data_IF_356284572964
#
_entry.id   IF_356284572964
#
_cell.length_a   1.000
_cell.length_b   1.000
_cell.length_c   1.000
_cell.angle_alpha   90.00
_cell.angle_beta   90.00
_cell.angle_gamma   90.00
#
_symmetry.space_group_name_H-M   'P 1'
#
loop_
_entity.id
_entity.type
_entity.pdbx_description
1 polymer ?
#
# COMPACT_ATOMS: atom_id res chain seq x y z
N UNK A 1 15.27 34.07 -7.07
CA UNK A 1 15.56 32.41 -7.12
C UNK A 1 15.21 31.99 -5.45
N UNK A 2 14.37 31.58 -4.86
CA UNK A 2 14.45 31.22 -4.02
C UNK A 2 14.21 29.30 -3.66
N UNK A 3 15.40 28.84 -3.53
CA UNK A 3 15.61 27.26 -2.63
C UNK A 3 14.43 27.23 -1.69
N UNK A 4 13.29 26.90 -1.85
CA UNK A 4 13.15 26.09 -0.69
C UNK A 4 13.55 25.29 -0.09
N UNK A 5 14.30 25.57 1.12
CA UNK A 5 15.17 24.12 2.08
C UNK A 5 14.30 23.28 1.83
N UNK A 6 14.05 22.33 1.34
CA UNK A 6 13.73 21.25 1.44
C UNK A 6 13.97 20.29 3.04
N UNK A 7 12.87 20.81 3.81
CA UNK A 7 13.07 20.01 5.24
C UNK A 7 12.95 18.28 5.08
N UNK A 8 14.04 18.40 5.87
CA UNK A 8 14.41 16.46 5.95
C UNK A 8 12.99 16.16 6.54
N UNK A 9 11.85 16.04 5.62
CA UNK A 9 10.53 15.22 5.88
C UNK A 9 11.04 13.86 6.75
N UNK A 10 10.66 13.76 7.80
CA UNK A 10 10.84 12.12 8.43
C UNK A 10 9.68 11.54 7.88
N UNK A 11 8.30 12.63 7.82
CA UNK A 11 7.32 11.83 6.75
C UNK A 11 7.00 12.10 5.46
N UNK A 12 5.61 11.70 4.68
CA UNK A 12 5.80 12.25 3.48
C UNK A 12 4.81 13.84 3.12
N UNK A 13 4.71 13.98 1.88
CA UNK A 13 4.30 15.19 1.75
C UNK A 13 2.78 15.32 2.40
N UNK A 14 2.25 16.67 3.14
CA UNK A 14 0.72 16.54 2.99
C UNK A 14 0.55 17.84 2.41
N UNK A 15 -1.25 17.12 1.99
CA UNK A 15 -1.75 18.28 1.00
C UNK A 15 -2.22 19.25 1.19
N UNK A 16 -1.81 19.64 2.82
CA UNK A 16 -1.92 21.17 2.96
C UNK A 16 -0.84 22.16 2.63
N UNK A 17 0.01 21.43 2.27
CA UNK A 17 1.35 22.33 1.90
C UNK A 17 1.54 22.87 0.95
N UNK A 18 0.60 22.53 0.12
CA UNK A 18 0.38 22.42 -1.71
C UNK A 18 -0.32 23.45 -1.91
N UNK A 19 -0.96 24.56 -2.96
CA UNK A 19 -1.70 25.04 -3.35
C UNK A 19 -2.73 24.75 -4.18
N UNK A 20 -2.44 23.57 -4.86
CA UNK A 20 -3.14 22.60 -5.63
C UNK A 20 -3.11 21.65 -6.04
N UNK A 21 -4.49 20.27 -6.28
CA UNK A 21 -4.05 18.94 -6.29
C UNK A 21 -2.51 18.29 -6.88
N UNK A 22 -2.72 19.12 -8.20
CA UNK A 22 -1.58 18.46 -9.15
C UNK A 22 0.02 18.55 -8.62
N UNK A 23 0.21 19.58 -8.20
CA UNK A 23 1.77 19.84 -7.42
C UNK A 23 1.55 19.38 -5.83
N UNK A 24 0.64 18.52 -4.95
CA UNK A 24 0.37 17.70 -3.84
C UNK A 24 0.77 16.25 -4.82
N UNK A 25 0.51 15.81 -5.78
CA UNK A 25 0.10 14.71 -6.15
C UNK A 25 1.35 14.14 -7.25
N UNK A 26 1.97 15.13 -7.46
CA UNK A 26 3.77 15.19 -8.21
C UNK A 26 4.67 15.17 -7.02
N UNK A 27 4.22 16.19 -6.11
CA UNK A 27 5.42 15.71 -5.00
C UNK A 27 5.10 14.29 -4.23
N UNK A 28 4.05 13.82 -3.86
CA UNK A 28 3.86 12.32 -3.22
C UNK A 28 4.63 11.55 -4.37
N UNK A 29 4.04 11.13 -5.20
CA UNK A 29 4.50 10.45 -5.98
C UNK A 29 6.37 10.52 -6.25
N UNK A 30 7.04 11.19 -6.52
CA UNK A 30 8.67 11.72 -6.07
C UNK A 30 9.03 11.16 -4.93
N UNK A 31 8.17 11.79 -4.02
CA UNK A 31 8.36 11.43 -2.49
C UNK A 31 8.76 9.08 -2.47
N UNK A 32 7.33 8.87 -2.96
CA UNK A 32 7.44 7.56 -3.48
C UNK A 32 8.50 6.74 -4.29
N UNK A 33 8.83 7.60 -5.11
CA UNK A 33 9.89 6.99 -5.57
C UNK A 33 11.21 7.10 -5.17
N UNK A 34 11.72 8.38 -4.44
CA UNK A 34 12.47 8.76 -3.56
C UNK A 34 13.12 7.40 -1.97
N UNK A 35 11.69 6.91 -2.10
CA UNK A 35 11.75 6.33 -0.53
C UNK A 35 11.56 4.81 -0.89
N UNK A 36 11.09 4.18 -2.41
CA UNK A 36 11.05 2.81 -3.15
C UNK A 36 11.69 2.57 -3.83
N UNK A 37 12.69 3.08 -4.42
CA UNK A 37 13.54 2.56 -5.79
C UNK A 37 14.34 2.10 -5.23
N UNK A 38 15.09 2.02 -4.31
CA UNK A 38 15.90 1.14 -3.76
C UNK A 38 16.15 0.67 -2.98
N UNK A 39 14.62 0.29 -1.97
CA UNK A 39 14.23 -0.54 -1.06
C UNK A 39 13.68 -1.88 -1.31
N UNK A 40 13.96 -3.01 -0.83
CA UNK A 40 13.22 -4.27 -1.13
C UNK A 40 12.68 -4.74 0.19
N UNK A 41 11.90 -5.26 0.96
CA UNK A 41 11.39 -5.45 2.13
C UNK A 41 11.10 -6.86 1.96
N UNK A 42 11.52 -7.45 2.37
CA UNK A 42 11.42 -9.31 2.64
C UNK A 42 11.10 -9.97 1.02
N UNK A 43 11.07 -9.06 -0.20
CA UNK A 43 10.69 -9.45 -1.66
C UNK A 43 11.93 -9.09 -2.42
N UNK A 44 11.78 -9.41 -3.95
CA UNK A 44 13.05 -9.87 -4.66
C UNK A 44 12.88 -7.95 -6.02
N UNK A 45 11.71 -7.30 -5.28
CA UNK A 45 11.43 -6.76 -6.11
C UNK A 45 11.53 -4.72 -5.43
N UNK A 46 12.24 -3.83 -5.85
CA UNK A 46 11.94 -2.77 -4.78
C UNK A 46 10.73 -2.35 -4.69
N UNK A 47 10.16 -1.79 -3.40
CA UNK A 47 9.30 -1.05 -2.99
C UNK A 47 8.46 0.00 -3.93
N UNK A 48 9.08 0.58 -4.82
CA UNK A 48 8.82 1.15 -6.01
C UNK A 48 7.77 0.13 -7.19
N UNK A 49 9.08 -0.92 -7.24
CA UNK A 49 8.30 -2.14 -8.50
C UNK A 49 7.04 -2.73 -7.97
N UNK A 50 6.76 -2.78 -6.80
CA UNK A 50 5.56 -3.46 -5.96
C UNK A 50 4.43 -2.49 -6.37
N UNK A 51 4.97 -1.17 -6.19
CA UNK A 51 3.68 0.16 -5.80
C UNK A 51 3.35 -0.20 -7.18
N UNK A 52 3.95 0.41 -8.08
CA UNK A 52 3.94 0.30 -9.86
C UNK A 52 2.78 -1.05 -10.30
N UNK A 53 3.66 -2.07 -10.03
CA UNK A 53 3.30 -3.17 -10.62
C UNK A 53 1.84 -3.75 -10.13
N UNK A 54 1.45 -3.20 -8.82
CA UNK A 54 -0.22 -3.01 -8.34
C UNK A 54 -1.02 -2.17 -8.90
N UNK A 55 -0.64 -1.05 -9.20
CA UNK A 55 -1.27 -0.29 -10.20
C UNK A 55 -1.73 -0.55 -11.16
N UNK A 56 -0.53 -1.46 -12.13
CA UNK A 56 -0.85 -2.00 -13.17
C UNK A 56 -1.97 -2.81 -13.38
N UNK A 57 -1.52 -3.72 -12.41
CA UNK A 57 -2.33 -4.84 -12.53
C UNK A 57 -4.11 -4.38 -11.81
N UNK A 58 -4.67 -3.48 -10.83
CA UNK A 58 -5.20 -2.90 -10.70
C UNK A 58 -6.11 -2.56 -12.32
N UNK A 59 -5.37 -1.41 -12.88
CA UNK A 59 -5.68 -0.79 -14.00
C UNK A 59 -6.26 -1.88 -14.79
N UNK A 60 -5.31 -2.91 -15.04
CA UNK A 60 -5.96 -4.05 -16.15
C UNK A 60 -7.35 -4.55 -16.08
N UNK A 61 -7.71 -4.94 -14.08
CA UNK A 61 -8.70 -5.53 -13.70
C UNK A 61 -10.04 -4.54 -13.24
N UNK A 62 -9.73 -3.87 -13.13
CA UNK A 62 -11.34 -2.71 -12.55
C UNK A 62 -11.21 -1.46 -13.47
N UNK A 63 -10.13 -0.86 -13.39
CA UNK A 63 -10.00 0.10 -14.18
C UNK A 63 -10.33 1.53 -13.53
N UNK A 64 -11.03 1.09 -12.33
CA UNK A 64 -11.77 2.02 -11.30
C UNK A 64 -10.11 2.77 -10.14
N UNK A 65 -10.42 3.96 -10.43
CA UNK A 65 -9.37 5.38 -9.88
C UNK A 65 -9.32 5.12 -8.44
N UNK A 66 -10.44 4.51 -7.79
CA UNK A 66 -9.68 4.52 -6.02
C UNK A 66 -9.09 2.75 -5.79
N UNK A 67 -9.23 2.22 -6.98
CA UNK A 67 -8.86 0.82 -6.76
C UNK A 67 -7.24 0.98 -7.22
N UNK A 68 -7.11 1.44 -8.36
CA UNK A 68 -5.22 2.02 -8.79
C UNK A 68 -4.45 2.81 -7.80
N UNK A 69 -5.57 3.24 -7.49
CA UNK A 69 -5.22 4.74 -6.08
C UNK A 69 -4.57 3.74 -4.55
N UNK A 70 -5.65 3.05 -4.67
CA UNK A 70 -5.41 1.96 -3.24
C UNK A 70 -3.64 1.02 -3.32
N UNK A 71 -4.00 0.43 -4.83
CA UNK A 71 -3.04 -0.38 -4.77
C UNK A 71 -1.64 0.24 -5.28
N UNK A 72 -1.47 1.39 -5.45
CA UNK A 72 0.14 2.18 -5.81
C UNK A 72 0.49 2.34 -4.44
N UNK A 73 -0.53 2.96 -3.47
CA UNK A 73 -0.42 3.04 -2.30
C UNK A 73 -0.59 2.35 -1.15
N UNK A 74 -0.77 1.08 -1.23
CA UNK A 74 -1.36 0.19 -0.07
C UNK A 74 0.09 -0.10 1.66
N UNK A 75 0.99 0.28 0.65
CA UNK A 75 2.37 -0.25 1.30
C UNK A 75 2.84 1.18 1.61
N UNK A 76 2.66 2.51 1.82
CA UNK A 76 3.00 3.81 1.81
C UNK A 76 3.24 3.97 3.29
N UNK A 77 2.96 3.31 4.37
CA UNK A 77 2.65 2.93 6.00
C UNK A 77 4.45 2.67 5.25
N UNK A 78 4.65 1.56 5.35
CA UNK A 78 6.30 0.98 5.54
C UNK A 78 7.48 2.28 5.10
N UNK A 79 6.57 3.24 4.44
CA UNK A 79 8.12 4.47 4.35
C UNK A 79 7.84 5.53 5.14
N UNK A 80 6.51 5.55 5.81
CA UNK A 80 6.09 6.55 6.96
C UNK A 80 7.03 5.81 8.15
N UNK A 81 7.30 4.37 8.30
CA UNK A 81 8.21 3.88 9.49
C UNK A 81 10.05 3.82 9.02
N UNK A 82 9.97 4.08 7.69
CA UNK A 82 11.43 3.61 7.36
C UNK A 82 12.12 4.58 8.47
N UNK A 83 12.05 5.31 8.89
CA UNK A 83 13.41 6.27 10.16
C UNK A 83 13.38 5.15 11.05
N UNK A 84 12.26 4.22 11.58
CA UNK A 84 12.25 3.08 12.61
C UNK A 84 12.70 2.09 12.44
N UNK A 85 13.11 1.92 11.08
CA UNK A 85 13.98 0.78 10.66
C UNK A 85 15.36 0.36 10.70
N UNK A 86 15.70 1.16 11.43
CA UNK A 86 17.24 1.11 12.03
C UNK A 86 17.37 0.63 13.57
N UNK A 87 16.45 0.34 13.77
CA UNK A 87 16.07 -0.83 15.45
C UNK A 87 15.78 -2.16 14.70
N UNK A 88 16.78 -3.28 15.10
CA UNK A 88 16.93 -4.48 14.79
C UNK A 88 15.91 -5.07 15.09
N UNK A 89 14.85 -4.37 16.29
CA UNK A 89 13.45 -4.95 16.41
C UNK A 89 12.35 -4.55 15.92
N UNK A 90 12.83 -4.02 14.96
CA UNK A 90 11.41 -3.31 14.20
C UNK A 90 11.14 -4.60 13.01
N UNK A 91 12.19 -5.52 12.42
CA UNK A 91 11.72 -6.63 11.85
C UNK A 91 11.41 -7.42 12.55
N UNK A 92 10.90 -7.57 13.87
CA UNK A 92 10.35 -8.86 14.19
C UNK A 92 8.79 -8.44 14.90
N UNK A 93 8.20 -7.13 14.61
CA UNK A 93 7.16 -7.10 15.11
C UNK A 93 5.94 -6.79 14.00
N UNK A 94 4.82 -6.53 13.95
CA UNK A 94 3.74 -6.60 13.34
C UNK A 94 3.53 -4.86 13.51
N UNK A 95 3.90 -3.95 12.86
CA UNK A 95 4.07 -2.94 12.47
C UNK A 95 2.62 -2.10 12.43
N UNK A 96 1.82 -2.48 12.06
CA UNK A 96 0.39 -2.35 11.29
C UNK A 96 0.74 -1.20 10.27
N UNK A 97 1.44 -1.27 9.60
CA UNK A 97 1.41 -0.68 8.22
C UNK A 97 0.51 0.05 7.58
N UNK A 98 -0.13 -1.01 7.62
CA UNK A 98 -1.47 -0.96 6.65
C UNK A 98 -2.72 0.23 7.40
N UNK A 99 -2.33 0.19 8.68
CA UNK A 99 -2.93 1.11 9.67
C UNK A 99 -2.43 2.88 9.66
N UNK A 100 -0.90 2.81 10.01
CA UNK A 100 -0.32 3.84 9.59
C UNK A 100 -0.60 4.42 8.49
N UNK A 101 -0.35 3.81 6.99
CA UNK A 101 -0.95 3.98 6.08
C UNK A 101 -2.12 4.58 5.79
N UNK A 102 -3.29 4.27 6.34
CA UNK A 102 -4.39 4.11 5.85
C UNK A 102 -4.63 5.43 6.41
N UNK A 103 -4.51 5.50 8.06
CA UNK A 103 -4.29 6.85 8.30
C UNK A 103 -3.40 8.66 8.03
N UNK A 104 -2.84 7.74 7.71
CA UNK A 104 -1.88 8.83 6.67
C UNK A 104 -2.66 9.74 5.49
N UNK A 105 -3.01 8.71 4.61
CA UNK A 105 -3.62 8.93 3.56
C UNK A 105 -5.28 9.36 3.44
N UNK A 106 -5.99 8.88 4.56
CA UNK A 106 -7.18 9.60 4.91
C UNK A 106 -7.14 11.12 5.40
N UNK A 107 -5.79 11.81 5.79
CA UNK A 107 -5.73 13.46 5.53
C UNK A 107 -5.93 13.80 3.75
N UNK A 108 -5.76 13.19 2.90
CA UNK A 108 -5.96 13.88 1.68
C UNK A 108 -7.03 12.97 0.91
N UNK A 109 -7.11 11.19 1.01
CA UNK A 109 -7.74 10.50 0.10
C UNK A 109 -9.21 10.30 0.43
N UNK A 110 -10.47 9.99 -0.34
CA UNK A 110 -11.77 9.41 0.01
C UNK A 110 -11.22 8.07 0.78
N UNK A 111 -12.33 7.27 1.55
CA UNK A 111 -12.59 6.18 1.95
C UNK A 111 -12.44 4.90 1.05
N UNK A 112 -12.90 5.44 -0.19
CA UNK A 112 -13.08 4.36 -1.38
C UNK A 112 -11.04 3.57 -1.33
N UNK A 113 -10.09 4.38 -0.95
CA UNK A 113 -8.92 4.50 -1.02
C UNK A 113 -8.14 3.78 0.14
N UNK A 114 -8.93 4.26 1.50
CA UNK A 114 -7.87 4.69 2.84
C UNK A 114 -8.64 3.11 3.30
N UNK A 115 -9.92 2.65 3.01
CA UNK A 115 -10.06 1.63 3.70
C UNK A 115 -10.04 0.00 3.02
N UNK A 116 -9.42 0.03 1.83
CA UNK A 116 -9.18 -1.16 1.26
C UNK A 116 -7.46 -1.32 1.90
N UNK A 117 -7.05 -0.11 1.56
CA UNK A 117 -5.45 -0.19 2.63
C UNK A 117 -5.57 -0.53 3.96
N UNK A 118 -6.46 -0.25 4.61
CA UNK A 118 -6.36 -0.24 5.96
C UNK A 118 -6.64 -2.03 6.41
N UNK A 119 -7.89 -2.48 5.55
CA UNK A 119 -8.15 -4.09 5.71
C UNK A 119 -7.45 -4.56 5.01
N UNK A 120 -6.11 -4.60 3.48
CA UNK A 120 -5.75 -5.56 3.05
C UNK A 120 -4.94 -6.91 3.97
N UNK A 121 -3.93 -6.47 4.77
CA UNK A 121 -3.52 -7.31 6.05
C UNK A 121 -4.47 -7.74 6.91
N UNK A 122 -5.83 -7.51 7.45
CA UNK A 122 -6.66 -8.08 7.46
C UNK A 122 -7.07 -9.39 6.44
N UNK A 123 -7.24 -8.63 4.74
CA UNK A 123 -7.52 -9.77 3.70
C UNK A 123 -6.52 -10.78 3.95
N UNK A 124 -5.45 -10.35 4.00
CA UNK A 124 -4.39 -11.83 3.57
C UNK A 124 -4.94 -12.90 4.97
N UNK A 125 -5.19 -12.31 6.00
CA UNK A 125 -5.50 -13.48 6.93
C UNK A 125 -7.02 -14.14 7.27
N UNK A 126 -7.77 -13.20 6.44
CA UNK A 126 -9.06 -13.63 6.19
C UNK A 126 -9.26 -15.00 4.85
N UNK A 127 -8.11 -14.66 3.60
CA UNK A 127 -8.20 -15.38 2.91
C UNK A 127 -7.44 -16.51 3.09
N UNK A 128 -6.43 -17.20 4.01
CA UNK A 128 -5.92 -17.94 4.68
C UNK A 128 -6.63 -18.87 5.22
N UNK A 129 -7.67 -18.17 6.22
CA UNK A 129 -8.83 -18.96 6.56
C UNK A 129 -10.00 -19.58 6.19
N UNK A 130 -10.03 -19.03 4.79
CA UNK A 130 -11.19 -19.63 3.52
C UNK A 130 -10.77 -20.04 2.37
N UNK A 131 -10.03 -20.00 2.38
CA UNK A 131 -9.55 -20.55 0.56
C UNK A 131 -8.24 -21.58 1.78
N UNK A 132 -8.31 -22.72 1.39
CA UNK A 132 -7.24 -23.73 1.97
C UNK A 132 -5.87 -23.88 0.93
N UNK A 133 -6.16 -23.69 -0.33
CA UNK A 133 -4.60 -23.32 -0.94
C UNK A 133 -4.21 -21.86 -0.97
N UNK A 134 -4.74 -20.85 -0.27
CA UNK A 134 -4.50 -19.58 -0.62
C UNK A 134 -2.94 -19.24 -0.18
N UNK A 135 -2.98 -19.69 1.45
CA UNK A 135 -1.61 -20.05 2.17
C UNK A 135 -0.25 -20.55 1.32
N UNK A 136 -0.54 -21.73 0.32
CA UNK A 136 0.40 -22.19 -0.45
C UNK A 136 1.08 -21.19 -1.28
N UNK A 137 0.57 -20.82 -2.40
CA UNK A 137 0.53 -19.07 -3.23
C UNK A 137 1.09 -18.13 -2.81
N UNK A 138 0.78 -17.62 -1.57
CA UNK A 138 1.88 -16.59 -0.61
C UNK A 138 3.14 -16.81 -1.29
N UNK A 139 3.91 -15.64 -1.27
CA UNK A 139 5.51 -15.39 -1.18
C UNK A 139 6.49 -15.73 -0.06
N UNK A 140 7.53 -15.93 0.04
CA UNK A 140 7.70 -16.34 1.47
C UNK A 140 7.88 -15.22 2.34
N UNK A 141 7.99 -13.63 2.11
CA UNK A 141 8.11 -12.20 2.83
C UNK A 141 6.87 -12.15 3.38
N UNK A 142 5.24 -12.59 2.41
CA UNK A 142 4.12 -12.73 2.49
C UNK A 142 3.68 -13.58 3.73
N UNK A 143 4.39 -14.67 3.31
CA UNK A 143 4.32 -15.92 4.97
C UNK A 143 4.48 -15.78 6.00
N UNK A 144 6.21 -15.03 6.28
CA UNK A 144 6.66 -14.40 6.81
C UNK A 144 5.99 -13.61 7.92
N UNK A 145 5.64 -12.54 7.06
CA UNK A 145 4.70 -11.34 7.60
C UNK A 145 3.40 -11.59 8.28
N UNK A 146 2.76 -13.02 7.34
CA UNK A 146 1.58 -13.66 7.94
C UNK A 146 1.38 -14.07 9.78
N UNK A 147 2.99 -15.11 9.96
CA UNK A 147 3.03 -14.90 11.09
C UNK A 147 3.60 -14.24 12.43
N UNK A 148 3.88 -12.72 12.18
CA UNK A 148 4.30 -11.92 12.50
C UNK A 148 2.80 -11.32 13.08
N UNK A 149 1.83 -11.30 11.93
CA UNK A 149 0.19 -10.86 12.02
C UNK A 149 -0.45 -11.16 12.65
N UNK A 150 -0.19 -12.55 13.48
CA UNK A 150 -1.05 -13.35 14.27
C UNK A 150 -1.88 -14.78 13.19
N UNK A 151 -1.28 -15.08 12.21
CA UNK A 151 -1.55 -16.05 11.21
C UNK A 151 -2.94 -15.35 10.77
N UNK A 152 -3.70 -16.92 10.07
CA UNK A 152 -4.87 -17.05 9.76
C UNK A 152 -6.14 -16.57 10.50
N UNK A 153 -7.19 -16.08 10.19
CA UNK A 153 -8.46 -15.98 11.09
C UNK A 153 -8.95 -17.21 11.41
N UNK A 154 -9.64 -16.74 12.84
CA UNK A 154 -10.47 -17.84 12.98
C UNK A 154 -11.47 -17.59 12.65
N UNK A 155 -12.73 -19.05 12.63
CA UNK A 155 -13.94 -18.74 11.95
C UNK A 155 -14.90 -17.83 12.29
N UNK A 156 -14.80 -17.46 13.36
CA UNK A 156 -15.60 -16.08 13.79
C UNK A 156 -15.18 -14.47 13.38
N UNK A 157 -13.80 -14.46 13.51
CA UNK A 157 -13.19 -13.56 12.68
C UNK A 157 -13.59 -13.27 11.26
N UNK A 158 -13.59 -14.49 10.62
CA UNK A 158 -13.52 -14.36 9.02
C UNK A 158 -14.69 -14.28 8.80
N UNK A 159 -15.99 -14.33 9.79
CA UNK A 159 -17.25 -14.12 9.49
C UNK A 159 -17.55 -12.45 9.51
N UNK A 160 -17.07 -12.30 10.89
CA UNK A 160 -17.20 -10.76 11.52
C UNK A 160 -16.60 -10.18 9.84
N UNK A 161 -14.87 -10.14 9.43
CA UNK A 161 -14.53 -9.65 8.34
C UNK A 161 -15.03 -9.32 7.21
N UNK A 162 -15.73 -10.84 6.32
CA UNK A 162 -16.83 -10.70 5.65
C UNK A 162 -18.11 -10.01 5.47
N UNK A 163 -18.44 -9.33 6.74
CA UNK A 163 -19.47 -8.26 6.55
C UNK A 163 -19.37 -7.51 6.76
N UNK A 164 -17.88 -7.02 6.75
CA UNK A 164 -17.63 -5.41 6.56
C UNK A 164 -18.08 -4.92 5.34
N UNK A 165 -18.34 -3.53 5.08
CA UNK A 165 -18.55 -3.15 3.90
C UNK A 165 -17.43 -3.09 2.65
N UNK A 166 -15.85 -2.57 3.31
CA UNK A 166 -14.74 -2.78 2.44
C UNK A 166 -13.90 -3.99 2.42
N UNK A 167 -14.98 -5.13 2.98
CA UNK A 167 -14.47 -6.31 2.78
C UNK A 167 -13.70 -6.89 1.03
N UNK A 168 -14.81 -6.76 0.43
CA UNK A 168 -14.66 -7.51 -1.35
C UNK A 168 -13.41 -6.30 -1.65
N UNK A 169 -13.38 -5.20 -1.31
CA UNK A 169 -12.19 -4.11 -1.97
C UNK A 169 -10.78 -4.57 -1.75
N UNK A 170 -10.74 -4.56 -0.48
CA UNK A 170 -9.78 -4.83 0.51
C UNK A 170 -9.17 -6.37 0.14
N UNK A 171 -9.94 -7.30 -0.32
CA UNK A 171 -9.91 -8.95 -1.06
C UNK A 171 -9.57 -8.52 -2.48
N UNK A 172 -9.91 -7.83 -3.27
CA UNK A 172 -9.48 -7.79 -4.23
C UNK A 172 -8.19 -6.74 -4.19
N UNK A 173 -7.82 -5.53 -3.55
CA UNK A 173 -6.39 -5.37 -3.65
C UNK A 173 -5.37 -6.49 -2.94
N UNK A 174 -5.81 -7.36 -1.54
CA UNK A 174 -4.85 -8.09 -1.21
C UNK A 174 -4.43 -9.16 -2.68
N UNK A 175 -5.37 -9.47 -3.43
CA UNK A 175 -5.27 -10.37 -4.35
C UNK A 175 -4.06 -9.59 -5.35
N UNK A 176 -4.22 -8.45 -5.60
CA UNK A 176 -2.99 -7.77 -6.38
C UNK A 176 -2.05 -7.75 -5.87
N UNK A 177 -1.65 -7.45 -4.32
CA UNK A 177 -0.56 -7.54 -3.87
C UNK A 177 -0.09 -8.88 -3.97
N UNK A 178 -0.56 -9.99 -3.52
CA UNK A 178 0.41 -11.20 -4.09
C UNK A 178 0.70 -11.19 -5.77
N UNK A 179 -0.23 -10.73 -6.14
CA UNK A 179 0.53 -10.98 -7.91
C UNK A 179 1.92 -9.78 -8.57
N UNK A 180 1.85 -8.68 -7.54
CA UNK A 180 2.58 -7.39 -8.22
C UNK A 180 3.96 -7.88 -7.58
N UNK A 181 4.54 -8.91 -7.94
CA UNK A 181 5.91 -9.37 -7.04
C UNK A 181 6.76 -9.80 -7.77
N UNK A 182 6.57 -9.66 -9.29
CA UNK A 182 7.46 -9.96 -10.42
C UNK A 182 9.27 -9.56 -10.67
N UNK A 183 9.46 -10.40 -10.19
CA UNK A 183 11.38 -9.52 -10.65
C UNK A 183 11.73 -9.71 -12.03
N UNK A 184 12.18 -8.64 -12.42
CA UNK A 184 12.56 -8.41 -14.05
C UNK A 184 11.41 -7.83 -15.08
N UNK A 185 10.07 -7.64 -14.55
CA UNK A 185 9.05 -6.67 -14.99
C UNK A 185 9.51 -5.56 -15.31
N UNK A 186 9.82 -4.99 -16.34
CA UNK A 186 9.57 -3.46 -16.97
C UNK A 186 8.22 -3.20 -16.37
N UNK A 187 8.14 -1.70 -15.36
CA UNK A 187 7.69 -0.69 -14.68
C UNK A 187 7.34 0.15 -15.96
N UNK A 188 5.91 0.78 -16.25
CA UNK A 188 5.81 2.30 -16.64
C UNK A 188 6.18 3.21 -15.44
N UNK A 189 6.05 4.66 -15.85
CA UNK A 189 6.09 5.44 -15.20
C UNK A 189 5.35 6.12 -14.10
N UNK A 190 5.70 6.27 -12.84
CA UNK A 190 4.90 6.31 -11.83
C UNK A 190 3.69 7.56 -12.12
N UNK A 191 4.20 8.31 -12.62
CA UNK A 191 3.57 9.89 -12.70
C UNK A 191 2.52 9.06 -13.65
N UNK A 192 2.03 7.88 -15.04
CA UNK A 192 0.91 7.10 -15.64
C UNK A 192 -0.09 7.39 -14.59
N UNK A 193 -0.04 7.36 -13.19
CA UNK A 193 -1.50 6.98 -12.30
C UNK A 193 -1.52 8.61 -11.84
N UNK A 194 -1.04 9.39 -12.15
CA UNK A 194 -1.29 10.65 -11.29
C UNK A 194 -2.89 11.38 -11.02
N UNK A 195 -3.34 11.27 -12.20
CA UNK A 195 -4.80 11.64 -12.58
C UNK A 195 -5.54 10.62 -11.74
N UNK A 196 -5.09 9.24 -11.63
CA UNK A 196 -5.92 8.53 -10.46
C UNK A 196 -6.07 8.42 -9.33
N UNK A 197 -4.98 9.18 -8.89
CA UNK A 197 -5.06 10.00 -7.12
C UNK A 197 -5.72 11.56 -7.79
N UNK A 198 -5.11 12.38 -8.39
CA UNK A 198 -6.33 13.44 -8.41
C UNK A 198 -7.40 13.23 -8.19
N UNK A 199 -8.48 12.32 -9.25
CA UNK A 199 -10.13 12.19 -8.81
C UNK A 199 -9.99 11.61 -7.41
N UNK A 200 -9.31 11.02 -6.77
CA UNK A 200 -9.40 10.29 -5.35
C UNK A 200 -9.07 10.94 -4.37
N UNK A 201 -8.79 12.36 -4.44
CA UNK A 201 -8.37 13.22 -3.25
C UNK A 201 -10.14 14.06 -2.83
N UNK A 202 -10.46 13.95 -1.70
CA UNK A 202 -11.03 14.24 -0.85
C UNK A 202 -11.98 15.93 -1.19
N UNK A 203 -12.48 16.32 -2.05
CA UNK A 203 -13.59 17.68 -2.02
C UNK A 203 -13.33 18.24 -0.87
#
# INVERSE_FOLDING_TARGET
TTFLEVRTMTGGPERSDFSNDKDFVDALLAWIVKCGANWCYDEQISQLEHAVQSAVLARSKSGDSADITAALLHDVGHFLMQSQAKDERFHDRDLKHEIVGANWLARAFCPQVTEPVRLHVPAKRYLCAVDPGYRARLSDGSKTSLLKQGGPMSEAKAKEFSALPGCDAAVRLRQIDDQAKVAGLGIPPIEDFADHLVKTLKT
#
